data_IF_418710338568
#
_entry.id   IF_418710338568
#
_cell.length_a   1.000
_cell.length_b   1.000
_cell.length_c   1.000
_cell.angle_alpha   90.00
_cell.angle_beta   90.00
_cell.angle_gamma   90.00
#
_symmetry.space_group_name_H-M   'P 1'
#
loop_
_entity.id
_entity.type
_entity.pdbx_description
1 polymer ?
#
# COMPACT_ATOMS: atom_id res chain seq x y z
N UNK A 1 23.26 1.38 -31.47
CA UNK A 1 24.09 1.68 -30.61
C UNK A 1 23.65 2.75 -29.83
N UNK A 2 23.90 4.07 -30.36
CA UNK A 2 23.86 5.67 -29.28
C UNK A 2 22.39 5.17 -28.75
N UNK A 3 20.88 5.07 -29.31
CA UNK A 3 19.96 4.51 -28.25
C UNK A 3 19.66 3.68 -26.98
N UNK A 4 20.98 2.69 -27.57
CA UNK A 4 20.88 1.61 -26.59
C UNK A 4 21.73 2.36 -25.33
N UNK A 5 22.85 3.00 -25.89
CA UNK A 5 23.59 2.95 -24.58
C UNK A 5 23.24 4.45 -23.67
N UNK A 6 22.13 5.47 -24.36
CA UNK A 6 21.79 6.61 -24.10
C UNK A 6 20.69 6.05 -22.43
N UNK A 7 19.89 4.61 -22.71
CA UNK A 7 18.71 4.40 -22.11
C UNK A 7 19.68 3.55 -20.86
N UNK A 8 20.36 3.12 -20.91
CA UNK A 8 21.17 1.80 -20.21
C UNK A 8 21.82 2.97 -19.13
N UNK A 9 22.66 4.07 -19.59
CA UNK A 9 23.02 5.43 -18.58
C UNK A 9 21.70 5.96 -17.90
N UNK A 10 20.47 6.30 -18.51
CA UNK A 10 19.11 6.48 -17.96
C UNK A 10 19.25 5.47 -16.46
N UNK A 11 18.63 4.49 -16.79
CA UNK A 11 18.49 3.16 -15.90
C UNK A 11 19.57 3.31 -14.46
N UNK A 12 21.07 2.69 -15.08
CA UNK A 12 22.07 3.20 -14.13
C UNK A 12 22.38 4.41 -13.12
N UNK A 13 21.99 6.08 -13.99
CA UNK A 13 22.01 6.50 -13.05
C UNK A 13 20.53 6.77 -12.14
N UNK A 14 19.12 6.68 -12.37
CA UNK A 14 17.86 6.35 -12.10
C UNK A 14 18.02 5.74 -10.65
N UNK A 15 19.13 4.28 -10.79
CA UNK A 15 19.36 3.46 -9.74
C UNK A 15 19.65 3.74 -8.75
N UNK A 16 21.12 4.07 -8.97
CA UNK A 16 22.16 4.63 -8.04
C UNK A 16 21.19 5.79 -7.30
N UNK A 17 20.87 6.73 -7.99
CA UNK A 17 19.59 7.66 -6.86
C UNK A 17 18.71 7.24 -5.83
N UNK A 18 17.94 6.44 -6.59
CA UNK A 18 16.97 5.39 -6.06
C UNK A 18 18.12 4.25 -4.50
N UNK A 19 19.08 4.08 -4.65
CA UNK A 19 20.03 3.21 -3.81
C UNK A 19 20.41 4.24 -2.67
N UNK A 20 20.70 5.40 -3.16
CA UNK A 20 20.93 6.68 -2.44
C UNK A 20 19.93 6.92 -0.94
N UNK A 21 18.50 7.07 -1.64
CA UNK A 21 17.52 7.44 -1.15
C UNK A 21 17.42 6.45 -0.11
N UNK A 22 16.81 5.56 -0.68
CA UNK A 22 16.82 4.12 0.05
C UNK A 22 18.14 4.47 1.63
N UNK A 23 19.13 4.58 1.65
CA UNK A 23 20.16 4.51 2.36
C UNK A 23 19.84 5.94 3.08
N UNK A 24 19.74 7.02 2.87
CA UNK A 24 18.99 8.08 3.44
C UNK A 24 17.40 7.47 4.20
N UNK A 25 16.85 6.98 3.80
CA UNK A 25 15.75 6.29 4.29
C UNK A 25 16.06 5.40 5.63
N UNK A 26 17.20 4.60 5.39
CA UNK A 26 17.69 3.99 6.60
C UNK A 26 17.63 4.04 7.65
N UNK A 27 19.08 6.04 7.40
CA UNK A 27 19.44 6.44 8.24
C UNK A 27 18.88 6.81 9.12
N UNK A 28 17.41 7.75 8.56
CA UNK A 28 16.73 8.58 9.14
C UNK A 28 15.69 7.41 10.07
N UNK A 29 15.81 6.25 9.68
CA UNK A 29 15.08 5.90 10.58
C UNK A 29 15.44 5.10 11.72
N UNK A 30 16.56 5.14 11.92
CA UNK A 30 17.62 4.65 12.86
C UNK A 30 17.80 6.07 13.72
N UNK A 31 17.91 7.01 12.73
CA UNK A 31 18.80 8.31 14.17
C UNK A 31 17.68 8.87 14.95
N UNK A 32 18.21 9.09 16.12
CA UNK A 32 17.69 9.35 17.22
C UNK A 32 18.06 10.26 17.57
N UNK A 33 18.60 11.77 16.80
CA UNK A 33 18.77 12.54 17.06
C UNK A 33 17.64 13.44 16.09
N UNK A 34 16.97 14.17 16.74
CA UNK A 34 15.25 15.09 16.20
C UNK A 34 16.47 16.43 15.18
N UNK A 35 17.26 16.80 15.45
CA UNK A 35 17.81 17.61 14.46
C UNK A 35 18.30 17.47 13.35
N UNK A 36 19.11 16.03 13.27
CA UNK A 36 19.73 15.59 12.50
C UNK A 36 19.19 14.89 11.64
N UNK A 37 17.85 14.10 12.24
CA UNK A 37 16.76 13.56 11.86
C UNK A 37 15.68 14.30 10.69
N UNK A 38 15.32 15.61 11.32
CA UNK A 38 14.69 16.78 10.14
C UNK A 38 15.69 16.73 8.52
N UNK A 39 17.06 17.31 9.33
CA UNK A 39 17.75 17.50 7.65
C UNK A 39 18.41 16.25 6.86
N UNK A 40 18.31 14.99 7.61
CA UNK A 40 18.23 13.98 6.94
C UNK A 40 16.68 13.81 5.77
N UNK A 41 15.51 14.11 6.69
CA UNK A 41 14.25 13.92 5.87
C UNK A 41 14.13 15.36 4.40
N UNK A 42 14.66 16.16 4.91
CA UNK A 42 15.06 17.54 3.97
C UNK A 42 16.06 16.78 2.84
N UNK A 43 16.77 16.41 2.60
CA UNK A 43 17.51 15.95 1.91
C UNK A 43 16.89 14.59 0.95
N UNK A 44 16.55 13.32 2.05
CA UNK A 44 15.97 12.58 1.67
C UNK A 44 14.44 12.83 0.73
N UNK A 45 13.29 13.59 0.97
CA UNK A 45 12.36 14.42 0.27
C UNK A 45 13.03 15.25 -0.77
N UNK A 46 14.25 15.73 -1.08
CA UNK A 46 14.58 16.85 -2.06
C UNK A 46 14.97 15.12 -3.53
N UNK A 47 15.63 14.68 -2.46
CA UNK A 47 16.15 13.49 -3.67
C UNK A 47 14.73 12.55 -4.26
N UNK A 48 13.86 11.86 -3.57
CA UNK A 48 12.91 11.48 -3.75
C UNK A 48 11.98 11.97 -4.98
N UNK A 49 11.61 13.29 -4.71
CA UNK A 49 11.22 14.16 -5.52
C UNK A 49 11.91 14.49 -6.72
N UNK A 50 13.38 14.78 -6.84
CA UNK A 50 13.95 14.42 -8.14
C UNK A 50 13.91 13.38 -8.55
N UNK A 51 14.14 11.61 -8.48
CA UNK A 51 13.78 10.81 -8.94
C UNK A 51 12.15 10.52 -9.72
N UNK A 52 11.25 11.14 -8.84
CA UNK A 52 9.82 10.68 -9.36
C UNK A 52 9.89 11.88 -10.27
N UNK A 53 10.03 12.93 -10.71
CA UNK A 53 10.11 14.22 -11.87
C UNK A 53 11.32 14.03 -12.83
N UNK A 54 12.31 13.37 -12.07
CA UNK A 54 13.36 13.25 -13.93
C UNK A 54 13.01 12.02 -14.10
N UNK A 55 12.53 10.83 -13.89
CA UNK A 55 12.47 9.31 -14.11
C UNK A 55 11.12 8.87 -13.76
N UNK A 56 10.01 9.30 -14.23
CA UNK A 56 8.80 8.78 -13.78
C UNK A 56 7.77 7.79 -14.16
N UNK A 57 8.62 7.37 -15.27
CA UNK A 57 8.49 5.66 -15.85
C UNK A 57 9.51 4.65 -15.40
N UNK A 58 10.36 4.96 -14.57
CA UNK A 58 11.53 4.16 -14.30
C UNK A 58 11.01 3.44 -12.91
N UNK A 59 11.85 2.34 -12.57
CA UNK A 59 11.89 1.78 -11.37
C UNK A 59 12.56 2.43 -10.29
N UNK A 60 13.27 3.42 -10.61
CA UNK A 60 13.62 4.21 -9.44
C UNK A 60 12.72 5.04 -9.00
N UNK A 61 11.54 5.70 -9.83
CA UNK A 61 10.41 6.26 -9.39
C UNK A 61 9.16 5.72 -8.70
N UNK A 62 9.15 4.38 -9.14
CA UNK A 62 8.71 3.28 -7.93
C UNK A 62 8.70 3.19 -6.76
N UNK A 63 10.23 2.77 -6.68
CA UNK A 63 10.99 2.93 -5.79
C UNK A 63 11.19 4.06 -4.49
N UNK A 64 11.28 5.34 -5.53
CA UNK A 64 11.07 6.47 -4.82
C UNK A 64 9.57 6.63 -3.79
N UNK A 65 8.65 6.43 -4.74
CA UNK A 65 7.01 6.85 -4.69
C UNK A 65 6.77 5.98 -3.44
N UNK A 66 7.77 4.76 -3.05
CA UNK A 66 7.12 4.01 -1.97
C UNK A 66 8.22 4.27 -0.64
N UNK A 67 9.30 4.86 -1.31
CA UNK A 67 10.22 5.07 0.01
C UNK A 67 9.30 6.50 0.72
N UNK A 68 8.61 7.24 -0.43
CA UNK A 68 8.06 8.74 0.18
C UNK A 68 6.72 7.98 1.03
N UNK A 69 5.78 7.20 0.24
CA UNK A 69 4.81 7.04 1.51
C UNK A 69 5.14 5.88 2.88
N UNK A 70 6.61 5.29 2.75
CA UNK A 70 6.62 4.79 3.70
C UNK A 70 7.42 6.05 5.04
N UNK A 71 8.00 7.23 4.62
CA UNK A 71 8.39 7.85 5.01
C UNK A 71 7.17 8.38 5.55
N UNK A 72 5.89 9.23 5.22
CA UNK A 72 4.87 9.76 5.90
C UNK A 72 4.03 8.85 6.54
N UNK A 73 4.01 7.57 6.52
CA UNK A 73 3.40 6.72 7.45
C UNK A 73 3.78 6.58 8.44
N UNK A 74 5.02 6.60 8.54
CA UNK A 74 6.22 6.33 10.02
C UNK A 74 5.85 7.51 10.30
N UNK A 75 5.68 8.63 9.86
CA UNK A 75 5.50 10.14 10.86
C UNK A 75 3.78 10.33 11.00
N UNK A 76 2.87 9.33 10.46
CA UNK A 76 1.60 9.22 10.81
C UNK A 76 0.78 10.48 9.79
N UNK A 77 1.77 10.52 9.06
CA UNK A 77 1.31 11.73 8.10
C UNK A 77 0.35 11.29 7.00
N UNK A 78 -1.00 10.32 7.68
CA UNK A 78 -1.49 9.27 6.65
C UNK A 78 -1.83 9.96 5.02
N UNK A 79 -2.54 11.39 4.95
CA UNK A 79 -2.68 12.13 3.93
C UNK A 79 -1.84 11.82 3.07
N UNK A 80 -0.74 12.40 3.10
CA UNK A 80 0.32 12.47 2.21
C UNK A 80 0.76 10.87 1.91
N UNK A 81 1.01 9.76 3.06
CA UNK A 81 1.19 8.55 2.74
C UNK A 81 0.42 8.21 1.52
N UNK A 82 -0.79 7.95 2.06
CA UNK A 82 -1.76 7.80 0.84
C UNK A 82 -1.58 8.14 -0.34
N UNK A 83 -1.30 9.05 -0.65
CA UNK A 83 -1.37 10.13 -1.99
C UNK A 83 0.00 9.50 -2.43
N UNK A 84 1.39 9.34 -1.75
CA UNK A 84 2.25 9.02 -2.45
C UNK A 84 2.04 7.47 -2.56
N UNK A 85 0.95 6.07 -1.95
CA UNK A 85 1.24 4.94 -2.16
C UNK A 85 0.02 5.14 -3.64
N UNK A 86 -0.79 5.78 -3.90
CA UNK A 86 -1.87 6.29 -4.74
C UNK A 86 -1.11 6.38 -5.93
N UNK A 87 0.16 7.48 -6.12
CA UNK A 87 0.65 7.54 -7.03
C UNK A 87 1.30 7.22 -8.05
N UNK A 88 1.99 5.59 -6.90
CA UNK A 88 2.95 4.42 -7.25
C UNK A 88 1.71 3.58 -7.48
N UNK A 89 0.74 3.14 -7.32
CA UNK A 89 -0.37 2.34 -7.80
C UNK A 89 -0.80 2.56 -9.12
N UNK A 90 -0.87 3.91 -9.72
CA UNK A 90 -1.37 4.33 -10.50
C UNK A 90 -0.35 4.65 -11.61
N UNK A 91 0.61 4.89 -11.21
CA UNK A 91 2.32 5.02 -12.19
C UNK A 91 2.59 3.84 -12.75
N UNK A 92 2.48 2.65 -12.05
CA UNK A 92 3.21 1.80 -12.00
C UNK A 92 1.94 0.50 -11.86
N UNK A 93 0.78 0.33 -12.10
CA UNK A 93 -0.24 -0.63 -11.94
C UNK A 93 0.21 -2.22 -12.28
N UNK A 94 1.01 -2.17 -13.24
CA UNK A 94 1.92 -3.69 -13.51
C UNK A 94 2.92 -4.46 -12.86
N UNK A 95 3.23 -3.01 -11.83
CA UNK A 95 4.48 -3.08 -10.62
C UNK A 95 4.24 -4.04 -9.24
N UNK A 96 5.23 -4.86 -8.90
CA UNK A 96 4.83 -6.05 -7.68
C UNK A 96 4.59 -4.90 -6.48
N UNK A 97 4.91 -3.66 -6.45
CA UNK A 97 4.78 -2.81 -5.35
C UNK A 97 3.11 -1.99 -5.25
N UNK A 98 2.40 -2.24 -6.83
CA UNK A 98 1.18 -1.59 -6.54
C UNK A 98 0.20 -1.99 -5.86
N UNK A 99 0.14 -3.80 -5.61
CA UNK A 99 -1.05 -3.96 -4.82
C UNK A 99 -0.66 -3.43 -3.41
N UNK A 100 0.74 -3.61 -2.69
CA UNK A 100 1.45 -3.37 -1.63
C UNK A 100 1.24 -1.97 -0.84
N UNK A 101 1.01 -0.69 -1.99
CA UNK A 101 0.68 0.70 -2.37
C UNK A 101 -0.39 0.97 -2.11
N UNK A 102 -1.43 0.16 -3.00
CA UNK A 102 -3.48 0.27 -2.69
C UNK A 102 -3.39 -0.18 -1.42
N UNK A 103 -2.80 -1.33 -0.73
CA UNK A 103 -2.73 -1.90 0.99
C UNK A 103 -2.59 -0.82 1.97
N UNK A 104 -1.19 0.01 1.54
CA UNK A 104 -0.92 0.94 2.99
C UNK A 104 -1.68 2.04 2.63
N UNK A 105 -2.43 2.66 1.50
CA UNK A 105 -3.04 3.58 1.15
C UNK A 105 -4.14 3.64 1.83
N UNK A 106 -5.06 2.25 1.63
CA UNK A 106 -6.26 1.81 2.13
C UNK A 106 -6.20 2.00 3.98
N UNK A 107 -4.81 1.58 4.14
CA UNK A 107 -4.50 1.33 5.68
C UNK A 107 -4.29 2.74 6.04
N UNK A 108 -3.67 3.86 5.26
CA UNK A 108 -3.78 5.11 5.69
C UNK A 108 -4.68 5.94 5.80
N UNK A 109 -6.25 5.71 4.88
CA UNK A 109 -7.46 6.00 4.87
C UNK A 109 -8.06 5.74 6.22
N UNK A 110 -8.08 4.42 6.34
CA UNK A 110 -8.41 4.10 7.88
C UNK A 110 -8.07 4.55 9.33
N UNK A 111 -6.77 4.86 9.08
CA UNK A 111 -6.35 5.97 10.60
C UNK A 111 -6.94 7.21 10.44
N UNK A 112 -7.26 7.63 8.88
CA UNK A 112 -8.03 8.99 8.78
C UNK A 112 -9.34 8.80 8.92
N UNK A 113 -9.60 7.63 9.50
CA UNK A 113 -11.31 7.38 9.27
C UNK A 113 -12.15 7.34 8.13
N UNK A 114 -11.61 7.72 7.02
CA UNK A 114 -12.14 7.56 6.06
C UNK A 114 -12.31 6.50 4.98
N UNK A 115 -13.32 5.50 6.07
CA UNK A 115 -13.55 4.36 5.27
C UNK A 115 -14.19 3.83 3.93
N UNK A 116 -14.80 4.84 3.01
CA UNK A 116 -15.42 4.44 1.95
C UNK A 116 -13.48 4.74 1.16
N UNK A 117 -12.68 5.33 0.96
CA UNK A 117 -11.37 5.12 0.36
C UNK A 117 -10.46 4.09 0.73
N UNK A 118 -10.55 3.63 2.04
CA UNK A 118 -9.79 2.56 2.63
C UNK A 118 -10.97 1.33 1.66
N UNK A 119 -12.15 1.44 1.90
CA UNK A 119 -12.75 0.23 0.88
C UNK A 119 -12.86 0.21 -0.68
N UNK A 120 -12.67 1.36 -1.07
CA UNK A 120 -12.56 1.58 -2.37
C UNK A 120 -10.45 1.20 -3.28
N UNK A 121 -9.93 1.12 -2.09
CA UNK A 121 -8.40 0.73 -2.24
C UNK A 121 -8.12 -0.85 -1.99
N UNK A 122 -9.34 -1.61 -1.00
CA UNK A 122 -9.02 -2.52 -1.24
C UNK A 122 -9.41 -3.85 -1.90
N UNK A 123 -11.02 -3.17 -2.79
CA UNK A 123 -11.68 -3.83 -3.32
C UNK A 123 -10.74 -3.53 -5.54
N UNK A 124 -9.83 -2.48 -4.98
CA UNK A 124 -8.69 -2.66 -6.66
C UNK A 124 -8.25 -3.79 -6.68
N UNK A 125 -7.27 -3.97 -5.02
CA UNK A 125 -6.48 -5.37 -5.03
C UNK A 125 -7.66 -6.60 -5.73
N UNK A 126 -8.59 -6.85 -4.61
CA UNK A 126 -9.31 -7.90 -5.28
C UNK A 126 -9.68 -8.18 -6.72
N UNK A 127 -9.92 -6.99 -7.15
CA UNK A 127 -10.47 -7.29 -8.46
C UNK A 127 -9.49 -6.96 -9.63
N UNK A 128 -8.05 -6.62 -9.40
CA UNK A 128 -7.09 -6.25 -10.58
C UNK A 128 -5.78 -6.91 -9.96
N UNK A 129 -5.49 -7.83 -8.92
CA UNK A 129 -4.64 -8.53 -8.66
C UNK A 129 -4.60 -9.79 -8.22
N UNK A 130 -5.32 -10.42 -8.77
CA UNK A 130 -5.92 -11.83 -8.25
C UNK A 130 -4.59 -12.95 -8.07
N UNK A 131 -3.93 -12.91 -8.15
CA UNK A 131 -2.38 -13.51 -7.51
C UNK A 131 -1.18 -12.76 -6.90
N UNK A 132 -1.75 -12.51 -5.35
CA UNK A 132 -1.18 -11.33 -4.50
C UNK A 132 -1.27 -12.19 -3.10
N UNK A 133 -0.46 -11.95 -2.12
CA UNK A 133 -0.01 -12.53 -1.51
C UNK A 133 -0.85 -11.88 0.12
N UNK A 134 -0.92 -10.97 -0.59
CA UNK A 134 -2.30 -9.61 0.56
C UNK A 134 -3.99 -9.72 0.39
N UNK A 135 -4.23 -10.33 -0.59
CA UNK A 135 -5.44 -10.83 -1.21
C UNK A 135 -6.36 -11.33 -0.04
N UNK A 136 -5.87 -12.32 0.74
CA UNK A 136 -6.57 -12.77 2.21
C UNK A 136 -6.78 -11.61 3.17
N UNK A 137 -6.09 -10.47 3.30
CA UNK A 137 -5.82 -9.33 3.92
C UNK A 137 -6.72 -8.58 3.63
N UNK A 138 -6.82 -7.84 1.88
CA UNK A 138 -7.62 -7.33 1.83
C UNK A 138 -9.17 -7.60 1.73
N UNK A 139 -9.26 -8.94 1.52
CA UNK A 139 -10.70 -9.25 1.23
C UNK A 139 -11.19 -9.66 2.72
N UNK A 140 -10.52 -9.75 4.01
CA UNK A 140 -10.82 -9.52 5.53
C UNK A 140 -11.35 -8.12 5.86
N UNK A 141 -10.00 -7.19 5.51
CA UNK A 141 -10.77 -5.53 5.75
C UNK A 141 -12.01 -5.25 4.77
N UNK A 142 -12.01 -5.74 3.81
CA UNK A 142 -13.26 -5.08 3.13
C UNK A 142 -14.63 -5.82 3.82
N UNK A 143 -14.21 -7.16 4.53
CA UNK A 143 -15.38 -7.70 5.42
C UNK A 143 -15.95 -6.68 6.44
N UNK A 144 -14.48 -6.29 7.19
CA UNK A 144 -14.37 -6.02 8.40
C UNK A 144 -15.26 -4.12 8.32
N UNK A 145 -15.15 -3.67 7.26
CA UNK A 145 -15.22 -2.18 6.64
C UNK A 145 -17.05 -2.17 7.14
N UNK A 146 -17.37 -3.29 5.93
CA UNK A 146 -18.55 -3.69 5.06
C UNK A 146 -19.79 -3.64 6.65
N UNK A 147 -19.12 -4.82 7.89
CA UNK A 147 -19.63 -5.02 8.94
C UNK A 147 -19.77 -3.50 9.72
N UNK A 148 -18.78 -2.61 9.82
CA UNK A 148 -18.70 -1.69 10.52
C UNK A 148 -19.82 -0.70 9.86
N UNK A 149 -20.12 -0.51 8.39
CA UNK A 149 -21.00 -0.03 8.25
C UNK A 149 -22.95 -0.61 7.33
N UNK A 150 -22.47 -1.71 8.69
CA UNK A 150 -23.85 -2.38 8.65
C UNK A 150 -24.06 -3.24 7.39
N UNK A 151 -23.32 -3.23 6.26
CA UNK A 151 -23.77 -4.12 4.68
C UNK A 151 -23.19 -5.05 5.32
N UNK A 152 -24.08 -6.14 5.70
CA UNK A 152 -23.73 -7.51 6.52
C UNK A 152 -23.69 -8.80 5.00
N UNK A 153 -24.54 -7.96 4.15
CA UNK A 153 -24.43 -8.81 2.80
C UNK A 153 -22.93 -8.78 2.06
N UNK A 154 -22.49 -7.53 2.04
CA UNK A 154 -21.35 -7.66 1.46
C UNK A 154 -20.24 -8.07 2.30
N UNK A 155 -20.12 -7.79 3.86
CA UNK A 155 -19.42 -8.50 4.57
C UNK A 155 -19.36 -9.61 4.29
N UNK A 156 -20.37 -10.42 4.39
CA UNK A 156 -20.66 -12.51 4.20
C UNK A 156 -20.23 -12.67 2.92
N UNK A 157 -20.30 -11.92 1.88
CA UNK A 157 -19.71 -11.76 0.49
C UNK A 157 -18.32 -12.02 0.68
N UNK A 158 -17.29 -10.82 1.10
CA UNK A 158 -15.88 -10.79 1.16
C UNK A 158 -15.47 -11.93 2.34
N UNK A 159 -16.12 -12.18 2.91
CA UNK A 159 -15.64 -13.51 4.06
C UNK A 159 -15.88 -14.72 3.48
N UNK A 160 -17.05 -14.82 2.48
CA UNK A 160 -17.46 -16.44 1.58
C UNK A 160 -15.87 -16.18 0.89
N UNK A 161 -15.49 -15.30 0.12
CA UNK A 161 -14.42 -15.35 -0.09
C UNK A 161 -12.66 -16.04 0.33
N UNK A 162 -12.91 -15.41 1.30
CA UNK A 162 -11.76 -16.38 1.67
C UNK A 162 -11.94 -17.73 1.92
N UNK A 163 -12.87 -18.28 2.63
CA UNK A 163 -13.06 -19.35 2.76
C UNK A 163 -12.71 -20.00 1.56
N UNK A 164 -13.97 -19.91 0.06
CA UNK A 164 -13.60 -20.26 -1.11
C UNK A 164 -11.92 -20.24 -1.68
N UNK A 165 -11.22 -19.41 -1.73
CA UNK A 165 -10.10 -19.00 -1.97
C UNK A 165 -8.71 -19.09 -1.25
N UNK A 166 -9.17 -19.58 0.05
CA UNK A 166 -7.78 -19.21 0.87
C UNK A 166 -8.00 -19.87 2.17
N UNK A 167 -8.87 -21.28 2.38
CA UNK A 167 -9.12 -22.09 3.75
C UNK A 167 -8.34 -22.34 4.38
N UNK A 168 -6.74 -21.87 4.18
CA UNK A 168 -5.90 -21.95 5.18
C UNK A 168 -5.20 -20.94 5.80
N UNK A 169 -5.80 -19.95 4.82
CA UNK A 169 -5.22 -18.67 6.02
C UNK A 169 -5.65 -17.99 6.77
N UNK A 170 -4.66 -17.78 8.04
CA UNK A 170 -5.44 -16.80 9.36
C UNK A 170 -6.43 -16.00 9.16
N UNK A 171 -6.44 -15.53 8.21
CA UNK A 171 -7.69 -13.88 7.85
C UNK A 171 -9.03 -15.15 7.37
N UNK A 172 -8.58 -16.10 7.03
CA UNK A 172 -10.31 -17.42 7.04
C UNK A 172 -10.63 -17.70 8.23
N UNK A 173 -9.75 -17.79 8.95
CA UNK A 173 -10.01 -18.61 10.31
C UNK A 173 -11.06 -17.35 10.75
N UNK A 174 -10.01 -16.16 11.43
CA UNK A 174 -11.08 -15.03 11.64
C UNK A 174 -11.94 -14.63 11.43
N UNK A 175 -12.17 -14.88 9.70
CA UNK A 175 -13.79 -14.19 9.24
C UNK A 175 -14.72 -15.78 9.41
N UNK A 176 -14.18 -16.76 9.64
CA UNK A 176 -15.28 -18.32 10.12
C UNK A 176 -15.54 -17.72 11.05
N UNK A 177 -15.01 -16.83 12.28
CA UNK A 177 -15.63 -16.48 13.53
C UNK A 177 -16.14 -15.25 13.43
N UNK A 178 -15.87 -14.21 12.92
CA UNK A 178 -16.92 -13.20 12.15
C UNK A 178 -18.43 -13.71 11.42
N UNK A 179 -18.12 -14.25 10.78
CA UNK A 179 -19.38 -15.50 10.11
C UNK A 179 -19.94 -15.92 11.41
N UNK A 180 -19.61 -16.76 12.44
CA UNK A 180 -20.61 -17.05 13.52
C UNK A 180 -21.29 -16.25 14.33
N UNK A 181 -20.51 -15.08 14.73
CA UNK A 181 -20.84 -14.28 15.65
C UNK A 181 -22.02 -12.82 14.64
N UNK A 182 -22.06 -12.88 13.47
CA UNK A 182 -23.09 -12.09 13.17
C UNK A 182 -24.56 -13.19 12.74
N UNK A 183 -23.91 -14.25 12.46
CA UNK A 183 -25.31 -15.39 12.49
C UNK A 183 -25.79 -15.80 13.90
N UNK A 184 -25.04 -15.59 15.15
CA UNK A 184 -25.68 -15.46 16.44
C UNK A 184 -26.71 -14.30 16.56
N UNK A 185 -25.90 -13.16 16.23
CA UNK A 185 -26.80 -11.63 16.80
C UNK A 185 -28.01 -11.72 15.45
N UNK A 186 -28.12 -12.01 14.86
CA UNK A 186 -29.00 -12.21 14.02
C UNK A 186 -29.01 -11.56 12.49
N UNK A 187 -27.85 -10.76 12.67
CA UNK A 187 -27.15 -9.85 11.52
C UNK A 187 -27.07 -10.38 9.60
N UNK A 188 -27.30 -11.53 10.19
CA UNK A 188 -27.17 -12.43 8.57
C UNK A 188 -27.94 -13.65 8.83
N UNK A 189 -28.94 -14.13 7.54
CA UNK A 189 -29.45 -15.20 7.86
C UNK A 189 -28.62 -16.54 8.24
N UNK A 190 -29.50 -17.83 8.36
CA UNK A 190 -28.65 -19.19 8.42
C UNK A 190 -28.81 -19.86 8.01
#
# INVERSE_FOLDING_TARGET
FIWFEWNKRIVENSSFLAENAQGLYQIWNTEEDQNRKNEIEEELLEALNLIIRKYPHQYAAERALFIKGNLFFEKENWDDAAKAYLDLAHSFAKGYLAPLSLFNAAVAYEELNESDKALANYKLITENYSDNYLLPHALFSLGRLYEQKEEYDLALSSYNRLEDGYSASNWTKIARNRIIELTINGKIGK
#
